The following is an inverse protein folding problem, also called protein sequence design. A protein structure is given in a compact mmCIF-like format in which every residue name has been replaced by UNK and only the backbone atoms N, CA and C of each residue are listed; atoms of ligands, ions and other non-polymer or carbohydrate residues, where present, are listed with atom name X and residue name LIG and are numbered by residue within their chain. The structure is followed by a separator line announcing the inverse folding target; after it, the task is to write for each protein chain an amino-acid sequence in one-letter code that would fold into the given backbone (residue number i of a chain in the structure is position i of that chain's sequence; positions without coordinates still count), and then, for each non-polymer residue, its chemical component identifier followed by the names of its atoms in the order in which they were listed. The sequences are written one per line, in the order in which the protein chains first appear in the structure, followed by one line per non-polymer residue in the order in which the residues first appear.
data_IF_549294889455
#
_entry.id   IF_549294889455
#
_cell.length_a   1.000
_cell.length_b   1.000
_cell.length_c   1.000
_cell.angle_alpha   90.00
_cell.angle_beta   90.00
_cell.angle_gamma   90.00
#
_symmetry.space_group_name_H-M   'P 1'
#
loop_
_entity.id
_entity.type
_entity.pdbx_description
1 polymer ?
#
# COMPACT_ATOMS: atom_id res chain seq x y z
N UNK A 1 11.06 -57.66 -37.01
CA UNK A 1 9.80 -56.31 -36.86
C UNK A 1 9.99 -56.45 -35.02
N UNK A 2 9.99 -56.77 -34.41
CA UNK A 2 10.01 -57.11 -32.89
C UNK A 2 11.21 -56.11 -32.12
N UNK A 3 12.39 -56.73 -32.67
CA UNK A 3 13.74 -55.80 -32.42
C UNK A 3 14.15 -54.47 -32.52
N UNK A 4 13.60 -53.90 -33.55
CA UNK A 4 13.53 -52.19 -34.01
C UNK A 4 12.42 -51.86 -33.03
N UNK A 5 11.58 -52.30 -33.09
CA UNK A 5 10.38 -51.90 -31.80
C UNK A 5 10.76 -51.66 -30.71
N UNK A 6 11.34 -52.94 -29.58
CA UNK A 6 12.20 -52.53 -28.88
C UNK A 6 13.43 -51.89 -28.74
N UNK A 7 14.01 -51.17 -29.81
CA UNK A 7 15.33 -50.45 -29.52
C UNK A 7 14.60 -48.96 -29.61
N UNK A 8 13.60 -48.54 -30.00
CA UNK A 8 12.69 -47.33 -30.57
C UNK A 8 12.14 -46.94 -28.64
N UNK A 9 11.29 -47.89 -28.41
CA UNK A 9 11.17 -47.89 -27.02
C UNK A 9 12.33 -47.59 -25.92
N UNK A 10 13.65 -48.68 -26.12
CA UNK A 10 14.18 -47.90 -25.02
C UNK A 10 15.14 -47.11 -24.83
N UNK A 11 15.21 -46.28 -26.09
CA UNK A 11 15.64 -44.56 -26.58
C UNK A 11 14.28 -44.27 -25.87
N UNK A 12 13.34 -44.23 -25.88
CA UNK A 12 12.15 -43.27 -25.70
C UNK A 12 12.39 -43.81 -24.35
N UNK A 13 12.40 -44.45 -23.56
CA UNK A 13 12.83 -45.02 -22.29
C UNK A 13 13.58 -44.41 -21.31
N UNK A 14 15.05 -44.30 -22.10
CA UNK A 14 15.77 -43.72 -21.92
C UNK A 14 15.71 -42.15 -22.03
N UNK A 15 15.57 -41.61 -22.65
CA UNK A 15 15.13 -40.01 -22.61
C UNK A 15 14.25 -39.53 -21.46
N UNK A 16 13.07 -40.42 -21.39
CA UNK A 16 12.48 -39.96 -20.39
C UNK A 16 12.81 -40.18 -18.59
N UNK A 17 13.68 -41.31 -18.81
CA UNK A 17 14.27 -41.47 -17.19
C UNK A 17 15.19 -40.39 -16.84
N UNK A 18 15.84 -39.95 -17.91
CA UNK A 18 16.81 -38.95 -17.62
C UNK A 18 15.64 -38.00 -17.04
N UNK A 19 14.81 -37.58 -17.66
CA UNK A 19 13.75 -36.12 -17.69
C UNK A 19 12.92 -36.76 -16.03
N UNK A 20 12.85 -37.77 -15.70
CA UNK A 20 12.12 -38.37 -14.29
C UNK A 20 13.42 -37.99 -13.38
N UNK A 21 14.28 -38.31 -13.88
CA UNK A 21 15.81 -38.21 -12.57
C UNK A 21 15.95 -36.56 -12.26
N UNK A 22 15.47 -35.61 -13.14
CA UNK A 22 15.83 -34.32 -12.54
C UNK A 22 14.34 -34.13 -12.05
N UNK A 23 13.28 -34.09 -11.81
CA UNK A 23 12.43 -33.96 -11.01
C UNK A 23 11.90 -35.06 -9.57
N UNK A 24 13.16 -35.90 -9.25
CA UNK A 24 12.97 -37.10 -8.37
C UNK A 24 12.85 -36.67 -7.39
N UNK A 25 13.69 -35.81 -7.11
CA UNK A 25 13.97 -35.05 -5.65
C UNK A 25 12.59 -34.13 -5.17
N UNK A 26 12.16 -33.32 -6.36
CA UNK A 26 11.28 -32.36 -5.94
C UNK A 26 9.59 -32.93 -6.04
N UNK A 27 9.61 -34.26 -6.62
CA UNK A 27 8.07 -35.12 -6.63
C UNK A 27 8.15 -36.15 -5.31
N UNK A 28 9.54 -36.09 -4.79
CA UNK A 28 9.82 -36.98 -3.25
C UNK A 28 9.41 -36.01 -2.08
N UNK A 29 9.70 -34.39 -2.80
CA UNK A 29 9.39 -33.55 -1.82
C UNK A 29 8.06 -33.39 -1.10
N UNK A 30 7.17 -33.12 -2.30
CA UNK A 30 5.68 -33.25 -1.93
C UNK A 30 5.17 -34.17 -0.93
N UNK A 31 4.90 -34.21 -0.19
CA UNK A 31 4.56 -34.91 1.48
C UNK A 31 2.74 -35.01 1.34
N UNK A 32 2.72 -33.85 0.55
CA UNK A 32 0.62 -33.40 0.44
C UNK A 32 0.63 -33.33 -0.98
N UNK A 33 0.07 -33.74 -1.95
CA UNK A 33 -0.10 -33.33 -3.56
C UNK A 33 -1.76 -32.86 -3.34
N UNK A 34 -2.62 -32.61 -1.75
CA UNK A 34 -3.78 -32.35 -2.25
C UNK A 34 -4.02 -31.32 -1.44
N UNK A 35 -5.28 -30.76 -1.38
CA UNK A 35 -5.95 -29.42 -0.55
C UNK A 35 -6.09 -30.28 0.69
N UNK A 36 -5.80 -29.65 1.78
CA UNK A 36 -5.65 -29.52 3.48
C UNK A 36 -5.51 -28.17 3.77
N UNK A 37 -6.77 -27.58 4.51
CA UNK A 37 -7.03 -26.74 5.54
C UNK A 37 -5.49 -26.45 6.44
N UNK A 38 -4.87 -27.04 7.18
CA UNK A 38 -3.60 -27.20 7.94
C UNK A 38 -2.44 -26.48 7.01
N UNK A 39 -1.73 -25.08 7.26
CA UNK A 39 -0.40 -25.14 6.78
C UNK A 39 0.05 -26.02 6.19
N UNK A 40 0.80 -25.94 5.20
CA UNK A 40 2.03 -26.81 4.72
C UNK A 40 2.72 -25.87 5.12
N UNK A 41 4.33 -27.07 5.56
CA UNK A 41 5.65 -26.92 6.24
C UNK A 41 6.22 -26.37 5.19
N UNK A 42 7.25 -25.09 5.84
CA UNK A 42 8.37 -24.10 5.08
C UNK A 42 8.83 -24.78 4.15
N UNK A 43 9.33 -25.81 4.25
CA UNK A 43 10.37 -27.05 3.38
C UNK A 43 9.19 -27.45 2.30
N UNK A 44 8.08 -27.43 2.61
CA UNK A 44 7.12 -28.19 1.58
C UNK A 44 6.91 -26.70 0.48
N UNK A 45 6.59 -25.95 0.95
CA UNK A 45 6.65 -24.36 0.52
C UNK A 45 7.94 -23.94 -0.31
N UNK A 46 8.76 -23.91 0.15
CA UNK A 46 10.17 -23.96 -0.58
C UNK A 46 10.38 -25.18 -1.70
N UNK A 47 10.09 -26.29 -1.39
CA UNK A 47 9.97 -27.08 -2.58
C UNK A 47 9.12 -27.17 -3.87
N UNK A 48 8.19 -26.59 -3.52
CA UNK A 48 7.01 -26.21 -4.98
C UNK A 48 7.51 -24.72 -5.59
N UNK A 49 8.65 -24.13 -4.41
CA UNK A 49 8.57 -22.75 -4.87
C UNK A 49 10.00 -23.13 -6.51
N UNK A 50 10.69 -23.84 -5.70
CA UNK A 50 12.18 -24.15 -6.58
C UNK A 50 11.60 -24.71 -7.86
N UNK A 51 10.63 -26.10 -7.25
CA UNK A 51 10.46 -27.16 -8.57
C UNK A 51 9.74 -26.13 -9.61
N UNK A 52 8.96 -25.11 -9.36
CA UNK A 52 8.16 -24.28 -10.69
C UNK A 52 9.53 -23.38 -10.89
N UNK A 53 10.24 -23.12 -10.20
CA UNK A 53 10.87 -22.04 -10.98
C UNK A 53 12.19 -23.20 -12.10
N UNK A 54 12.50 -24.27 -11.35
CA UNK A 54 12.93 -25.05 -12.43
C UNK A 54 11.96 -25.51 -13.61
N UNK A 55 10.78 -26.06 -14.16
CA UNK A 55 9.79 -25.88 -15.26
C UNK A 55 9.84 -24.65 -15.73
N UNK A 56 9.97 -23.27 -14.77
CA UNK A 56 9.83 -21.92 -15.94
C UNK A 56 11.12 -22.05 -16.48
N UNK A 57 12.31 -22.31 -15.88
CA UNK A 57 13.44 -22.36 -16.94
C UNK A 57 13.62 -23.12 -17.87
N UNK A 58 13.88 -24.43 -17.78
CA UNK A 58 13.88 -25.29 -18.77
C UNK A 58 12.41 -26.33 -18.99
N UNK A 59 11.30 -26.21 -18.56
CA UNK A 59 10.15 -26.78 -19.11
C UNK A 59 9.24 -25.98 -20.43
N UNK A 60 8.41 -27.12 -21.27
CA UNK A 60 7.59 -26.37 -21.97
C UNK A 60 6.50 -25.76 -21.27
N UNK A 61 5.82 -25.19 -22.03
CA UNK A 61 4.95 -24.13 -21.75
C UNK A 61 3.48 -24.87 -20.76
N UNK A 62 3.05 -25.89 -21.39
CA UNK A 62 2.40 -27.18 -21.08
C UNK A 62 2.54 -27.53 -19.57
N UNK A 63 3.82 -28.21 -19.38
CA UNK A 63 4.34 -29.13 -18.33
C UNK A 63 4.44 -27.67 -17.20
N UNK A 64 4.82 -26.85 -17.37
CA UNK A 64 4.64 -25.53 -16.45
C UNK A 64 3.56 -25.13 -16.06
N UNK A 65 2.68 -25.12 -16.86
CA UNK A 65 0.98 -24.91 -16.40
C UNK A 65 0.53 -25.86 -15.88
N UNK A 66 0.62 -27.09 -16.21
CA UNK A 66 0.50 -28.35 -15.45
C UNK A 66 0.60 -28.24 -14.04
N UNK A 67 1.98 -28.50 -13.77
CA UNK A 67 2.88 -27.94 -12.22
C UNK A 67 2.16 -27.03 -11.74
N UNK A 68 2.30 -25.93 -12.14
CA UNK A 68 1.18 -24.53 -11.18
C UNK A 68 -0.34 -25.05 -11.32
N UNK A 69 -1.39 -25.85 -12.17
CA UNK A 69 -2.36 -26.46 -11.67
C UNK A 69 -2.61 -27.35 -10.05
N UNK A 70 -1.40 -28.25 -10.60
CA UNK A 70 -1.21 -28.84 -9.33
C UNK A 70 -0.91 -28.60 -7.95
N UNK A 71 0.28 -27.26 -7.91
CA UNK A 71 0.43 -26.51 -7.26
C UNK A 71 -0.70 -25.95 -6.38
N UNK A 72 -1.65 -25.31 -7.30
CA UNK A 72 -2.55 -24.63 -6.27
C UNK A 72 -3.83 -25.61 -6.20
N UNK A 73 -3.56 -26.84 -6.53
CA UNK A 73 -4.51 -27.62 -5.76
C UNK A 73 -4.05 -27.22 -4.45
N UNK A 74 -2.28 -28.34 -3.79
CA UNK A 74 -2.08 -28.11 -2.64
C UNK A 74 -1.92 -26.63 -2.17
N UNK A 75 -1.55 -25.99 -2.71
CA UNK A 75 -0.85 -24.73 -1.82
C UNK A 75 -2.28 -23.64 -2.37
N UNK A 76 -3.52 -23.96 -2.33
CA UNK A 76 -4.96 -22.96 -2.80
C UNK A 76 -5.08 -21.68 -1.61
N UNK A 77 -4.44 -21.57 -0.35
CA UNK A 77 -4.53 -20.62 0.33
C UNK A 77 -3.50 -19.80 0.13
N UNK A 78 -2.33 -19.91 -0.57
CA UNK A 78 -0.82 -19.35 -0.26
C UNK A 78 -1.05 -18.29 -1.26
N UNK A 79 -1.27 -16.94 -1.26
CA UNK A 79 -1.58 -16.03 -2.15
C UNK A 79 -0.07 -15.98 -3.55
N UNK A 80 0.96 -16.49 -2.85
CA UNK A 80 1.99 -16.06 -3.62
C UNK A 80 2.43 -17.06 -4.35
N UNK A 81 1.73 -18.25 -4.53
CA UNK A 81 1.82 -19.21 -5.76
C UNK A 81 0.95 -18.50 -6.65
N UNK A 82 -0.44 -18.27 -6.59
CA UNK A 82 -1.17 -17.63 -7.28
C UNK A 82 -0.93 -16.16 -8.07
N UNK A 83 -0.24 -15.46 -7.35
CA UNK A 83 0.57 -14.40 -8.04
C UNK A 83 2.16 -14.89 -8.63
N UNK A 84 2.39 -16.14 -8.62
CA UNK A 84 3.54 -16.20 -9.39
C UNK A 84 3.25 -16.68 -10.83
N UNK A 85 1.71 -17.32 -10.49
CA UNK A 85 1.13 -18.49 -12.12
C UNK A 85 0.54 -17.10 -12.50
N UNK A 86 -0.54 -15.75 -11.99
CA UNK A 86 -0.77 -15.00 -13.11
C UNK A 86 0.35 -14.05 -13.85
N UNK A 87 1.75 -14.12 -13.08
CA UNK A 87 2.78 -13.43 -13.53
C UNK A 87 3.29 -14.05 -15.03
N UNK A 88 3.62 -15.37 -14.73
CA UNK A 88 4.26 -16.57 -15.65
C UNK A 88 3.21 -16.09 -16.62
N UNK A 89 1.58 -16.34 -16.51
CA UNK A 89 0.57 -16.22 -17.71
C UNK A 89 0.76 -14.71 -18.67
N UNK A 90 0.96 -13.89 -17.82
CA UNK A 90 1.14 -12.24 -18.36
C UNK A 90 2.22 -12.17 -19.24
N UNK A 91 3.12 -12.88 -19.42
CA UNK A 91 3.57 -13.57 -21.08
C UNK A 91 3.46 -14.10 -22.08
N UNK A 92 1.82 -15.10 -21.78
CA UNK A 92 1.54 -16.15 -22.52
C UNK A 92 -0.08 -15.87 -22.59
N UNK A 93 -0.89 -15.29 -22.20
CA UNK A 93 -1.97 -14.80 -22.28
C UNK A 93 -2.77 -14.30 -21.53
N UNK A 94 -3.01 -12.50 -21.98
CA UNK A 94 -4.30 -12.20 -21.18
C UNK A 94 -5.39 -12.99 -20.27
N UNK A 95 -6.14 -13.35 -21.09
CA UNK A 95 -7.07 -14.65 -20.70
C UNK A 95 -6.79 -15.72 -19.68
N UNK A 96 -5.43 -15.88 -19.87
CA UNK A 96 -4.97 -16.87 -18.72
C UNK A 96 -4.99 -16.30 -17.74
N UNK A 97 -4.49 -14.90 -17.42
CA UNK A 97 -4.14 -14.45 -16.24
C UNK A 97 -5.14 -13.82 -15.67
N UNK A 98 -6.40 -13.64 -16.03
CA UNK A 98 -7.90 -13.27 -15.67
C UNK A 98 -8.40 -14.51 -15.05
N UNK A 99 -8.31 -15.63 -15.79
CA UNK A 99 -8.80 -16.79 -15.72
C UNK A 99 -7.86 -17.12 -13.83
N UNK A 100 -6.61 -17.56 -14.22
CA UNK A 100 -6.22 -17.37 -12.78
C UNK A 100 -6.67 -16.34 -11.59
N UNK A 101 -6.04 -15.25 -11.71
CA UNK A 101 -7.11 -14.33 -10.54
C UNK A 101 -8.61 -14.49 -10.26
N UNK A 102 -9.37 -14.63 -11.28
CA UNK A 102 -11.13 -14.79 -10.85
C UNK A 102 -11.23 -16.07 -10.04
N UNK A 103 -10.47 -17.45 -9.83
CA UNK A 103 -10.12 -18.45 -9.25
C UNK A 103 -9.59 -18.10 -7.90
N UNK A 104 -8.43 -17.82 -7.79
CA UNK A 104 -7.88 -17.40 -6.59
C UNK A 104 -8.54 -16.22 -5.93
N UNK A 105 -9.50 -15.16 -6.68
CA UNK A 105 -10.02 -14.15 -5.74
C UNK A 105 -11.69 -14.49 -5.45
N UNK A 106 -12.20 -14.96 -6.29
CA UNK A 106 -13.83 -15.38 -6.08
C UNK A 106 -13.79 -17.09 -5.03
N UNK A 107 -12.59 -17.97 -5.25
CA UNK A 107 -12.67 -19.15 -4.55
C UNK A 107 -12.48 -18.83 -3.56
N UNK A 108 -10.46 -19.03 -2.85
CA UNK A 108 -9.58 -18.77 -2.29
C UNK A 108 -9.41 -18.28 -1.85
N UNK A 109 -9.06 -17.08 -1.99
CA UNK A 109 -8.14 -15.85 -1.34
C UNK A 109 -9.32 -14.56 -1.15
N UNK A 110 -10.42 -14.63 -0.48
CA UNK A 110 -11.44 -13.41 -0.92
C UNK A 110 -11.18 -12.80 0.13
N UNK A 111 -10.65 -12.68 1.32
CA UNK A 111 -10.11 -11.53 2.21
C UNK A 111 -8.82 -11.47 2.01
N UNK A 112 -7.90 -11.83 0.97
CA UNK A 112 -6.72 -11.50 0.90
C UNK A 112 -6.22 -10.04 -0.32
N UNK A 113 -6.04 -9.35 0.59
CA UNK A 113 -6.17 -7.98 -0.57
C UNK A 113 -4.92 -7.83 -1.49
N UNK A 114 -3.95 -8.16 -1.57
CA UNK A 114 -2.67 -8.37 -2.14
C UNK A 114 -3.17 -9.26 -3.71
N UNK A 115 -3.45 -10.21 -3.70
CA UNK A 115 -3.98 -10.89 -4.55
C UNK A 115 -5.55 -9.86 -5.78
N UNK A 116 -6.23 -9.32 -5.22
CA UNK A 116 -7.55 -8.81 -5.57
C UNK A 116 -6.83 -7.12 -6.32
N UNK A 117 -5.62 -6.63 -5.73
CA UNK A 117 -5.52 -5.06 -5.88
C UNK A 117 -4.62 -5.49 -6.96
N UNK A 118 -4.04 -6.35 -7.05
CA UNK A 118 -3.13 -7.11 -8.23
C UNK A 118 -3.95 -7.28 -9.38
N UNK A 119 -4.71 -7.81 -9.38
CA UNK A 119 -5.92 -8.21 -10.38
C UNK A 119 -6.65 -7.43 -10.72
N UNK A 120 -6.88 -5.73 -9.74
CA UNK A 120 -7.68 -4.80 -10.42
C UNK A 120 -6.59 -3.48 -11.27
N UNK A 121 -5.38 -3.94 -10.72
CA UNK A 121 -4.41 -3.62 -11.71
C UNK A 121 -3.97 -4.11 -13.04
N UNK A 122 -3.90 -5.56 -13.05
CA UNK A 122 -4.07 -6.19 -14.16
C UNK A 122 -5.08 -5.69 -15.26
N UNK A 123 -6.25 -5.74 -14.88
CA UNK A 123 -7.67 -5.00 -15.84
C UNK A 123 -7.61 -3.60 -16.28
N UNK A 124 -6.63 -2.66 -14.99
CA UNK A 124 -6.60 -1.56 -15.74
C UNK A 124 -5.65 -1.34 -16.42
N UNK A 125 -4.75 -1.97 -16.38
CA UNK A 125 -3.32 -2.29 -17.87
C UNK A 125 -3.96 -2.71 -19.11
N UNK A 126 -5.17 -3.61 -19.12
CA UNK A 126 -5.81 -3.40 -20.48
C UNK A 126 -6.97 -3.23 -20.21
N UNK A 127 -6.78 -2.28 -19.91
CA UNK A 127 -7.93 -1.12 -20.34
C UNK A 127 -9.92 -1.44 -19.55
N UNK A 128 -9.53 -2.54 -19.09
CA UNK A 128 -10.92 -3.20 -18.50
C UNK A 128 -11.14 -2.97 -17.02
N UNK A 129 -11.58 -1.14 -16.88
CA UNK A 129 -11.81 -0.29 -15.91
C UNK A 129 -12.68 -0.57 -15.22
N UNK A 130 -14.06 -0.89 -16.02
CA UNK A 130 -15.62 -1.13 -14.85
C UNK A 130 -15.26 -2.46 -14.38
N UNK A 131 -14.27 -3.57 -15.09
CA UNK A 131 -14.41 -4.65 -13.82
C UNK A 131 -13.08 -4.35 -12.64
N UNK A 132 -12.14 -3.95 -13.27
CA UNK A 132 -11.22 -2.96 -11.96
C UNK A 132 -12.22 -2.38 -10.93
N UNK A 133 -13.10 -1.60 -11.32
CA UNK A 133 -14.06 -0.80 -10.66
C UNK A 133 -14.88 -1.65 -9.63
N UNK A 134 -15.26 -3.13 -10.31
CA UNK A 134 -15.98 -3.99 -9.17
C UNK A 134 -15.53 -4.76 -8.42
N UNK A 135 -13.86 -5.23 -9.08
CA UNK A 135 -12.92 -6.29 -7.93
C UNK A 135 -12.44 -5.20 -6.68
N UNK A 136 -12.49 -4.00 -6.79
CA UNK A 136 -11.98 -3.18 -5.94
C UNK A 136 -13.11 -3.18 -4.56
N UNK A 137 -14.95 -2.98 -5.12
CA UNK A 137 -15.84 -2.46 -4.92
C UNK A 137 -15.96 -4.05 -4.18
N UNK A 138 -15.96 -4.88 -4.49
CA UNK A 138 -16.02 -6.03 -3.94
C UNK A 138 -15.10 -6.76 -2.47
N UNK A 139 -13.62 -6.08 -2.44
CA UNK A 139 -12.98 -6.34 -1.75
C UNK A 139 -13.13 -5.35 -0.56
N UNK A 140 -13.30 -4.38 -0.99
CA UNK A 140 -13.59 -2.91 0.32
C UNK A 140 -15.06 -3.39 0.73
N UNK A 141 -16.02 -4.52 -0.06
CA UNK A 141 -17.25 -4.88 1.00
C UNK A 141 -16.38 -5.77 1.64
N UNK A 142 -16.03 -6.64 1.34
CA UNK A 142 -15.20 -8.11 1.98
C UNK A 142 -14.41 -7.86 3.20
N UNK A 143 -13.58 -6.84 3.51
CA UNK A 143 -12.63 -6.31 4.11
C UNK A 143 -12.61 -4.81 4.14
N UNK A 144 -13.73 -4.49 5.05
CA UNK A 144 -13.89 -3.12 5.68
C UNK A 144 -12.84 -2.61 6.67
N UNK A 145 -12.41 -1.54 6.32
CA UNK A 145 -11.36 -0.68 7.23
C UNK A 145 -10.18 -0.34 6.57
N UNK A 146 -9.46 -0.79 5.58
CA UNK A 146 -8.82 -0.99 4.78
C UNK A 146 -8.45 0.39 3.41
N UNK A 147 -7.60 1.11 4.45
CA UNK A 147 -7.62 2.69 3.77
C UNK A 147 -6.88 2.32 2.40
N UNK A 148 -6.23 1.27 2.31
CA UNK A 148 -5.18 1.12 1.23
C UNK A 148 -6.54 0.46 0.08
N UNK A 149 -7.40 0.03 0.05
CA UNK A 149 -8.17 -0.29 -0.56
C UNK A 149 -9.55 0.88 -1.22
N UNK A 150 -9.84 1.30 -0.45
CA UNK A 150 -10.68 2.68 -0.52
C UNK A 150 -9.12 3.50 -1.48
N UNK A 151 -8.31 4.00 -1.06
CA UNK A 151 -6.65 4.69 -1.70
C UNK A 151 -7.01 4.45 -3.63
N UNK A 152 -6.86 2.77 -3.61
CA UNK A 152 -7.15 2.43 -4.93
C UNK A 152 -7.99 2.81 -6.28
N UNK A 153 -9.04 2.62 -5.06
CA UNK A 153 -10.61 3.40 -5.89
C UNK A 153 -10.03 4.38 -6.45
N UNK A 154 -9.68 5.72 -5.82
CA UNK A 154 -9.94 6.98 -5.65
C UNK A 154 -9.04 7.08 -6.93
N UNK A 155 -7.60 6.89 -6.65
CA UNK A 155 -6.57 6.48 -7.62
C UNK A 155 -6.81 5.91 -9.05
N UNK A 156 -7.64 4.88 -9.16
CA UNK A 156 -8.26 4.37 -10.22
C UNK A 156 -8.82 5.27 -10.83
N UNK A 157 -10.60 5.83 -9.87
CA UNK A 157 -11.08 6.97 -10.94
C UNK A 157 -10.37 8.42 -11.39
N UNK A 158 -9.37 8.70 -10.33
CA UNK A 158 -8.50 10.01 -10.59
C UNK A 158 -8.08 9.61 -12.27
N UNK A 159 -7.15 8.43 -12.30
CA UNK A 159 -6.51 8.08 -13.48
C UNK A 159 -7.04 8.31 -14.68
N UNK A 160 -8.33 7.89 -14.64
CA UNK A 160 -9.47 7.65 -15.71
C UNK A 160 -10.52 8.94 -15.97
N UNK A 161 -9.98 10.12 -15.13
CA UNK A 161 -10.64 11.72 -14.86
C UNK A 161 -11.90 11.97 -14.63
N UNK A 162 -12.34 10.79 -14.06
CA UNK A 162 -13.61 10.78 -13.05
C UNK A 162 -13.75 11.44 -11.35
N UNK A 163 -12.80 12.80 -11.70
CA UNK A 163 -12.39 13.52 -10.57
C UNK A 163 -13.40 13.57 -9.44
N UNK A 164 -15.10 13.88 -10.28
CA UNK A 164 -16.00 14.07 -8.89
C UNK A 164 -16.43 12.54 -8.18
N UNK A 165 -15.86 11.26 -8.62
CA UNK A 165 -16.07 9.83 -8.31
C UNK A 165 -15.15 10.07 -7.38
N UNK A 166 -13.85 10.63 -7.34
CA UNK A 166 -12.90 10.26 -6.86
C UNK A 166 -12.65 11.60 -5.31
N UNK A 167 -13.71 12.13 -5.59
CA UNK A 167 -13.59 13.37 -4.30
C UNK A 167 -14.89 12.49 -3.40
N UNK A 168 -15.71 12.22 -4.09
CA UNK A 168 -16.62 11.16 -3.11
C UNK A 168 -16.80 10.70 -2.39
N UNK A 169 -15.60 9.35 -3.32
CA UNK A 169 -15.07 8.24 -2.24
C UNK A 169 -14.37 8.68 -1.22
N UNK A 170 -13.89 9.68 -1.37
CA UNK A 170 -12.48 10.52 0.01
C UNK A 170 -13.85 11.17 1.16
N UNK A 171 -14.73 11.92 0.70
CA UNK A 171 -15.41 12.49 1.45
C UNK A 171 -16.50 11.18 1.78
N UNK A 172 -16.63 10.43 1.61
CA UNK A 172 -17.73 9.74 2.21
C UNK A 172 -16.63 8.27 3.26
N UNK A 173 -15.56 8.24 2.70
CA UNK A 173 -14.45 7.74 3.51
C UNK A 173 -14.14 8.30 4.94
N UNK A 174 -14.22 10.11 4.66
CA UNK A 174 -14.10 10.70 6.12
C UNK A 174 -15.03 10.66 6.76
N UNK A 175 -16.49 11.24 6.08
CA UNK A 175 -18.03 10.86 6.71
C UNK A 175 -17.96 9.37 7.53
N UNK A 176 -17.50 8.59 7.00
CA UNK A 176 -18.07 7.16 7.70
C UNK A 176 -16.78 6.42 8.65
N UNK A 177 -15.64 7.21 8.74
CA UNK A 177 -14.51 7.37 9.49
C UNK A 177 -15.06 6.68 10.82
N UNK A 178 -14.30 5.63 11.75
CA UNK A 178 -15.07 5.11 12.92
C UNK A 178 -13.78 5.91 13.99
N UNK A 179 -12.94 6.43 13.89
CA UNK A 179 -12.04 6.89 14.58
C UNK A 179 -11.50 7.89 14.42
N UNK A 180 -11.06 9.10 15.32
CA UNK A 180 -10.87 10.40 14.91
C UNK A 180 -9.58 10.57 13.93
N UNK A 181 -8.49 9.37 14.32
CA UNK A 181 -7.45 9.04 13.25
C UNK A 181 -7.72 8.85 11.69
N UNK A 182 -8.41 8.24 11.41
CA UNK A 182 -9.01 7.77 10.54
C UNK A 182 -9.74 8.83 9.53
N UNK A 183 -10.52 9.49 10.23
CA UNK A 183 -11.46 10.58 9.60
C UNK A 183 -9.78 12.00 9.54
N UNK A 184 -9.16 12.06 10.34
CA UNK A 184 -7.68 13.15 9.84
C UNK A 184 -7.35 12.29 9.24
N UNK A 185 -6.98 11.03 8.63
CA UNK A 185 -6.03 10.65 7.64
C UNK A 185 -6.91 10.74 6.28
N UNK A 186 -8.37 10.66 6.35
CA UNK A 186 -8.68 10.73 5.03
C UNK A 186 -8.89 12.56 4.64
N UNK A 187 -9.51 13.48 6.00
CA UNK A 187 -8.72 14.69 5.29
C UNK A 187 -7.68 15.47 5.40
N UNK A 188 -6.77 14.46 5.27
CA UNK A 188 -5.45 15.28 4.50
C UNK A 188 -5.56 14.77 2.80
N UNK A 189 -5.94 13.44 2.87
CA UNK A 189 -6.01 12.72 1.31
C UNK A 189 -6.98 13.70 0.77
N UNK A 190 -7.99 14.30 1.06
CA UNK A 190 -9.04 14.86 0.34
C UNK A 190 -8.30 16.49 0.17
N UNK A 191 -7.83 16.89 0.94
CA UNK A 191 -7.25 18.38 1.06
C UNK A 191 -6.03 18.38 0.05
N UNK A 192 -5.02 17.03 -0.05
CA UNK A 192 -3.93 16.79 -0.97
C UNK A 192 -4.78 16.86 -2.38
N UNK A 193 -5.92 16.45 -2.71
CA UNK A 193 -6.32 16.27 -3.66
C UNK A 193 -6.85 17.30 -4.51
N UNK A 194 -7.96 17.97 -3.70
CA UNK A 194 -8.17 19.55 -3.41
C UNK A 194 -7.11 20.60 -4.11
N UNK A 195 -6.03 20.21 -3.22
CA UNK A 195 -4.76 21.16 -3.55
C UNK A 195 -4.20 21.04 -4.95
N UNK A 196 -3.86 19.85 -4.90
CA UNK A 196 -2.48 19.45 -5.79
C UNK A 196 -3.28 19.03 -7.60
N UNK A 197 -4.37 18.48 -7.62
CA UNK A 197 -5.11 17.99 -8.50
C UNK A 197 -6.63 19.22 -9.52
N UNK A 198 -7.37 19.52 -8.22
CA UNK A 198 -8.13 20.45 -8.76
C UNK A 198 -7.52 21.86 -8.32
N UNK A 199 -6.60 21.80 -8.08
CA UNK A 199 -5.86 23.82 -7.77
C UNK A 199 -6.58 24.57 -6.55
N UNK A 200 -7.52 23.46 -6.23
CA UNK A 200 -8.51 24.65 -4.82
C UNK A 200 -7.96 24.57 -3.26
N UNK A 201 -7.50 25.82 -3.58
CA UNK A 201 -6.65 26.06 -2.13
C UNK A 201 -7.40 25.99 -1.24
N UNK A 202 -8.54 27.21 -1.62
CA UNK A 202 -10.00 27.41 -0.34
C UNK A 202 -10.50 26.46 0.24
N UNK A 203 -10.98 24.81 -0.27
CA UNK A 203 -11.69 24.15 -0.28
C UNK A 203 -10.61 22.92 0.78
N UNK A 204 -9.14 23.32 0.17
CA UNK A 204 -8.29 21.90 0.88
C UNK A 204 -7.75 23.04 2.08
N UNK A 205 -7.88 24.31 2.45
CA UNK A 205 -8.00 24.91 3.61
C UNK A 205 -8.86 24.67 4.41
N UNK A 206 -10.13 24.34 4.31
CA UNK A 206 -11.61 24.09 5.10
C UNK A 206 -11.26 23.04 5.11
N UNK A 207 -11.22 22.11 4.74
CA UNK A 207 -10.98 20.58 5.30
C UNK A 207 -10.33 20.03 6.09
N UNK A 208 -9.11 20.99 6.27
CA UNK A 208 -7.88 20.36 7.25
C UNK A 208 -8.58 21.42 8.64
N UNK A 209 -9.37 22.97 8.28
CA UNK A 209 -9.34 23.28 9.28
C UNK A 209 -10.38 22.99 9.91
N UNK A 210 -11.34 22.39 9.24
CA UNK A 210 -12.37 21.49 9.75
C UNK A 210 -12.11 19.83 10.84
N UNK A 211 -11.28 19.30 10.00
CA UNK A 211 -10.26 18.41 10.83
C UNK A 211 -9.35 18.46 12.06
N UNK A 212 -8.85 19.74 12.25
CA UNK A 212 -8.56 20.39 12.87
C UNK A 212 -9.52 20.99 14.42
N UNK A 213 -10.76 20.73 13.91
CA UNK A 213 -11.40 20.97 14.92
C UNK A 213 -12.25 19.86 15.69
N UNK A 214 -12.08 18.93 14.75
CA UNK A 214 -12.39 17.42 15.55
C UNK A 214 -10.68 16.59 16.77
N UNK A 215 -9.89 17.07 15.61
CA UNK A 215 -8.61 16.51 16.05
C UNK A 215 -7.69 17.52 16.43
N UNK A 216 -7.54 18.05 17.62
CA UNK A 216 -7.35 19.40 17.82
C UNK A 216 -5.26 19.06 18.06
N UNK A 217 -4.99 18.21 18.51
CA UNK A 217 -3.65 17.25 18.65
C UNK A 217 -3.18 16.42 17.53
N UNK A 218 -3.53 16.80 16.16
CA UNK A 218 -2.96 15.77 15.31
C UNK A 218 -1.98 16.93 14.34
N UNK A 219 -0.71 16.57 15.07
CA UNK A 219 0.88 17.37 14.61
C UNK A 219 0.46 17.13 12.80
N UNK A 220 0.06 15.89 12.10
CA UNK A 220 -0.09 16.09 10.49
C UNK A 220 -1.08 16.93 9.71
N UNK A 221 -1.86 17.00 10.74
CA UNK A 221 -2.70 18.26 10.32
C UNK A 221 -2.50 19.36 9.95
N UNK A 222 -1.29 19.77 11.05
CA UNK A 222 -1.15 21.36 11.21
C UNK A 222 -0.08 21.28 10.14
N UNK A 223 1.21 20.39 10.33
CA UNK A 223 1.87 20.04 8.91
C UNK A 223 1.53 20.46 7.67
N UNK A 224 0.24 19.73 7.22
CA UNK A 224 -0.07 20.07 5.89
C UNK A 224 -0.77 21.32 5.71
N UNK A 225 -1.11 21.66 6.59
CA UNK A 225 -2.12 23.04 6.65
C UNK A 225 -0.39 24.22 6.28
N UNK A 226 0.07 24.14 7.16
CA UNK A 226 1.57 24.88 7.11
C UNK A 226 2.22 24.39 5.54
N UNK A 227 2.09 23.72 4.99
CA UNK A 227 2.59 23.14 3.22
C UNK A 227 2.13 23.83 2.81
N UNK A 228 1.11 23.75 2.99
CA UNK A 228 -0.24 24.50 1.76
C UNK A 228 0.00 26.11 1.83
N UNK A 229 0.06 26.86 3.33
CA UNK A 229 0.17 27.86 3.17
C UNK A 229 1.58 28.43 2.13
N UNK A 230 2.94 27.60 2.68
CA UNK A 230 4.30 28.07 2.49
C UNK A 230 3.94 27.60 0.23
N UNK A 231 2.92 27.08 -0.54
CA UNK A 231 2.90 26.72 -1.42
C UNK A 231 2.20 27.61 -2.46
N UNK A 232 1.47 28.66 -1.82
CA UNK A 232 0.83 29.89 -2.24
C UNK A 232 1.86 31.30 -2.02
N UNK A 233 1.82 31.92 -1.24
CA UNK A 233 3.06 32.92 -1.26
C UNK A 233 3.37 33.22 0.17
N UNK A 234 4.51 33.08 0.56
CA UNK A 234 5.12 32.96 1.92
C UNK A 234 4.74 34.19 2.86
N UNK A 235 5.48 35.31 1.94
CA UNK A 235 5.39 36.87 2.44
C UNK A 235 3.97 37.38 2.53
N UNK A 236 2.71 36.93 1.56
CA UNK A 236 1.14 37.18 2.15
C UNK A 236 0.45 36.36 3.26
N UNK A 237 1.53 35.37 3.23
CA UNK A 237 0.56 33.91 4.72
C UNK A 237 1.71 33.93 5.84
N UNK A 238 2.56 34.94 5.61
CA UNK A 238 3.52 34.40 7.00
C UNK A 238 2.84 34.44 8.32
N UNK A 239 1.88 35.81 8.57
CA UNK A 239 0.96 36.01 9.27
C UNK A 239 0.33 34.43 9.74
N UNK A 240 0.12 34.14 8.46
CA UNK A 240 -1.03 33.14 8.94
C UNK A 240 -0.51 31.36 9.56
N UNK A 241 1.01 31.16 8.69
CA UNK A 241 1.89 30.68 9.46
C UNK A 241 2.32 30.71 10.61
N UNK A 242 2.89 31.82 10.92
CA UNK A 242 3.36 32.29 12.61
C UNK A 242 1.60 31.81 13.48
N UNK A 243 0.98 32.31 12.92
CA UNK A 243 -0.23 31.87 14.13
C UNK A 243 -0.95 30.39 14.27
N UNK A 244 -0.54 29.36 12.97
CA UNK A 244 -0.28 27.91 13.13
C UNK A 244 0.66 27.49 13.95
N UNK A 245 1.88 27.87 14.05
CA UNK A 245 2.86 27.83 14.81
C UNK A 245 2.54 27.78 16.21
N UNK A 246 2.22 29.43 16.64
CA UNK A 246 1.75 29.16 18.11
C UNK A 246 0.91 28.79 18.27
N UNK A 247 -0.46 28.39 17.71
CA UNK A 247 -1.63 27.65 17.92
C UNK A 247 -0.66 26.11 18.46
N UNK A 248 0.13 25.62 18.00
CA UNK A 248 0.91 24.08 18.31
C UNK A 248 1.58 24.33 18.98
N UNK A 249 2.71 25.46 19.44
CA UNK A 249 3.49 25.56 20.75
C UNK A 249 2.42 26.27 21.68
N UNK A 250 1.57 26.78 22.03
CA UNK A 250 0.86 26.96 23.04
C UNK A 250 -0.21 25.77 23.68
N UNK A 251 -0.12 24.72 22.46
CA UNK A 251 -1.51 23.50 22.79
C UNK A 251 -0.89 22.58 24.06
N UNK A 252 -2.01 21.64 24.55
CA UNK A 252 -1.53 20.79 25.61
C UNK A 252 -0.79 19.66 24.89
N UNK A 253 0.21 20.08 23.58
CA UNK A 253 0.55 18.35 23.05
C UNK A 253 1.91 18.66 23.51
N UNK A 254 2.46 17.29 23.30
CA UNK A 254 4.08 16.87 23.94
C UNK A 254 5.25 17.89 24.13
N UNK A 255 5.90 17.96 25.11
CA UNK A 255 6.82 18.75 24.78
C UNK A 255 7.90 18.60 24.08
N UNK A 256 8.03 17.94 23.76
CA UNK A 256 8.67 17.09 22.23
C UNK A 256 8.29 17.61 20.80
N UNK A 257 6.74 17.64 20.40
CA UNK A 257 6.30 18.31 19.51
C UNK A 257 6.00 19.74 19.10
N UNK A 258 6.20 20.20 20.89
CA UNK A 258 6.03 21.60 20.92
C UNK A 258 7.46 22.57 20.47
N UNK A 259 8.62 21.51 20.98
CA UNK A 259 9.74 21.72 20.40
C UNK A 259 10.48 21.84 19.52
N UNK A 260 9.69 20.32 18.72
CA UNK A 260 9.91 20.44 16.67
C UNK A 260 9.19 21.77 16.19
N UNK A 261 8.21 22.52 16.32
CA UNK A 261 7.54 23.33 15.79
C UNK A 261 7.84 24.35 15.57
N UNK A 262 8.41 24.84 17.37
CA UNK A 262 9.04 25.74 17.94
C UNK A 262 10.43 25.96 16.76
N UNK A 263 11.29 25.11 16.91
CA UNK A 263 12.45 24.83 16.11
C UNK A 263 11.75 25.53 14.30
N UNK A 264 10.93 24.74 13.62
CA UNK A 264 10.41 25.23 12.30
C UNK A 264 9.71 26.30 12.18
N UNK A 265 9.48 27.09 13.56
CA UNK A 265 9.19 28.25 13.62
C UNK A 265 10.09 29.17 13.36
N UNK A 266 11.64 29.13 13.84
CA UNK A 266 12.92 29.63 14.18
C UNK A 266 13.10 29.53 12.70
N UNK A 267 13.64 28.37 11.99
CA UNK A 267 14.00 28.38 10.70
C UNK A 267 13.08 28.72 9.53
N UNK A 268 11.73 28.85 9.80
CA UNK A 268 10.93 29.51 9.21
C UNK A 268 11.25 31.39 8.62
N UNK A 269 11.08 31.89 10.01
CA UNK A 269 11.52 33.27 10.50
C UNK A 269 13.06 33.24 10.08
N UNK A 270 14.10 32.98 9.94
CA UNK A 270 15.56 32.73 9.50
C UNK A 270 15.17 33.03 7.81
N UNK A 271 14.60 32.26 7.35
CA UNK A 271 15.02 31.98 5.71
C UNK A 271 13.78 33.03 5.00
N UNK A 272 12.92 33.33 5.61
CA UNK A 272 11.51 34.03 4.84
C UNK A 272 11.50 35.00 5.71
N UNK A 273 11.22 35.57 7.40
CA UNK A 273 10.88 36.24 7.82
C UNK A 273 11.36 37.85 7.43
N UNK A 274 10.49 38.48 7.37
CA UNK A 274 10.63 40.20 7.41
C UNK A 274 10.70 40.60 8.64
N UNK A 275 11.10 40.30 9.38
CA UNK A 275 11.48 41.28 10.84
C UNK A 275 11.95 40.53 11.90
N UNK A 276 13.34 41.34 11.95
CA UNK A 276 14.20 40.32 12.86
C UNK A 276 13.81 40.43 14.32
N UNK A 277 13.20 41.09 14.60
CA UNK A 277 12.26 40.90 16.36
C UNK A 277 12.08 40.05 16.30
N UNK A 278 10.96 39.37 15.23
CA UNK A 278 9.99 38.36 15.44
C UNK A 278 10.53 37.02 15.24
N UNK A 279 11.85 37.20 14.61
CA UNK A 279 13.11 36.35 15.03
C UNK A 279 14.00 35.92 16.50
N UNK A 280 13.74 36.71 16.79
CA UNK A 280 15.03 37.38 18.69
C UNK A 280 13.76 36.86 19.02
N UNK A 281 12.67 37.13 19.71
CA UNK A 281 11.47 36.94 20.31
C UNK A 281 11.17 35.48 20.40
N UNK A 282 10.78 34.71 18.64
CA UNK A 282 10.86 33.29 18.64
C UNK A 282 11.79 32.25 19.52
N UNK A 283 12.95 32.91 18.98
CA UNK A 283 14.46 32.30 19.51
C UNK A 283 14.62 32.29 21.22
N UNK A 284 13.98 33.12 21.75
CA UNK A 284 13.55 33.06 23.12
C UNK A 284 12.79 31.94 23.73
N UNK A 285 11.74 31.93 23.42
CA UNK A 285 10.59 31.56 23.26
C UNK A 285 10.92 29.97 22.95
N UNK A 286 11.91 29.72 21.77
CA UNK A 286 12.31 28.55 21.76
C UNK A 286 13.31 28.12 23.08
N UNK A 287 14.08 28.94 23.53
CA UNK A 287 15.29 28.17 24.22
C UNK A 287 14.60 28.23 25.83
N UNK A 288 13.20 28.60 26.44
CA UNK A 288 12.55 28.60 27.14
C UNK A 288 11.89 27.20 27.05
N UNK A 289 11.39 26.34 25.74
CA UNK A 289 10.83 25.23 25.96
C UNK A 289 12.19 24.18 26.33
N UNK A 290 13.01 24.79 25.29
CA UNK A 290 14.67 23.77 25.63
C UNK A 290 14.92 23.93 27.11
N UNK A 291 14.81 24.63 28.00
CA UNK A 291 15.47 24.74 29.61
C UNK A 291 14.51 23.95 30.33
N UNK A 292 12.86 23.96 30.15
CA UNK A 292 11.71 23.32 30.23
C UNK A 292 11.99 21.91 30.76
N UNK A 293 12.06 21.29 29.19
CA UNK A 293 12.80 20.08 28.30
C UNK A 293 13.59 19.14 29.64
N UNK A 294 15.13 20.19 29.52
CA UNK A 294 15.83 19.77 31.00
C UNK A 294 15.75 19.26 32.09
N UNK A 295 14.94 20.69 32.44
CA UNK A 295 14.35 20.71 34.09
C UNK A 295 13.60 19.44 34.52
N UNK A 296 12.44 18.78 33.30
CA UNK A 296 12.14 17.52 33.54
C UNK A 296 12.86 16.70 32.99
N UNK A 297 13.88 16.52 32.48
CA UNK A 297 15.12 15.13 32.32
C UNK A 297 15.37 15.04 33.80
N UNK A 298 16.10 16.02 34.17
CA UNK A 298 16.86 16.08 35.15
C UNK A 298 15.86 15.63 36.50
N UNK A 299 14.73 16.00 36.59
CA UNK A 299 13.78 15.39 37.78
C UNK A 299 13.66 14.02 36.98
N UNK A 300 13.39 12.95 36.17
CA UNK A 300 13.14 12.10 35.95
C UNK A 300 14.35 11.27 36.20
N UNK A 301 15.60 11.50 36.27
CA UNK A 301 16.88 11.14 36.40
C UNK A 301 17.27 11.32 38.11
N UNK A 302 16.65 11.94 38.50
CA UNK A 302 16.79 11.85 40.44
C UNK A 302 15.57 11.54 40.85
N UNK A 303 14.69 10.56 40.61
CA UNK A 303 13.77 9.70 41.24
C UNK A 303 13.86 8.42 40.67
#
# INVERSE_FOLDING_TARGET
MRHRIIEVHQEIFSLNENEVHKRWTFEEGIKRPYFHVKPLEKVQINNWKEYLDLEIESGSHERVVILFERCVIACACYEEFWIKYAKYMEHHSAEGVRHVYNRACNIHLLKKPLAHLLWAGFEEQQGNVEDAKRILKTLEESVEGLAMVRLRRVNLERRHGNIKEAEELLSEAMKNAKTTQEFSFYAIKLARFYFKIQKNVVKAKKVLSDALQKDKENTKLYLNLIDLEFSVDVKQNESSILLLFDKVIRSSMPLTTRIAFSQRKVEFLEDFGSDINKLLTTYDEHQRLLREQDILKRKAENG
#
